data_IF_217142330870
#
_entry.id   IF_217142330870
#
_cell.length_a   1.000
_cell.length_b   1.000
_cell.length_c   1.000
_cell.angle_alpha   90.00
_cell.angle_beta   90.00
_cell.angle_gamma   90.00
#
_symmetry.space_group_name_H-M   'P 1'
#
loop_
_entity.id
_entity.type
_entity.pdbx_description
1 polymer ?
#
# COMPACT_ATOMS: atom_id res chain seq x y z
N UNK A 1 -17.06 -27.44 56.25
CA UNK A 1 -17.36 -28.45 57.65
C UNK A 1 -16.80 -26.77 58.40
N UNK A 2 -17.14 -25.58 58.22
CA UNK A 2 -18.18 -25.33 59.67
C UNK A 2 -17.23 -25.24 60.87
N UNK A 3 -17.46 -23.49 61.03
CA UNK A 3 -17.20 -23.19 62.51
C UNK A 3 -17.99 -21.60 62.32
N UNK A 4 -19.03 -21.50 62.56
CA UNK A 4 -20.01 -20.40 63.24
C UNK A 4 -19.67 -20.02 64.36
N UNK A 5 -19.73 -18.57 64.77
CA UNK A 5 -21.25 -18.16 65.84
C UNK A 5 -20.36 -16.63 66.15
N UNK A 6 -21.79 -15.22 65.71
CA UNK A 6 -21.95 -14.17 65.46
C UNK A 6 -21.74 -13.82 67.24
N UNK A 7 -22.08 -12.66 67.27
CA UNK A 7 -23.33 -11.65 67.19
C UNK A 7 -23.04 -10.43 66.96
N UNK A 8 -24.41 -9.92 66.00
CA UNK A 8 -25.41 -8.98 66.16
C UNK A 8 -25.74 -7.71 67.73
N UNK A 9 -25.28 -6.39 67.17
CA UNK A 9 -26.72 -5.81 67.04
C UNK A 9 -26.70 -4.35 66.22
N UNK A 10 -27.64 -4.39 65.56
CA UNK A 10 -28.94 -4.25 65.27
C UNK A 10 -29.11 -2.25 66.49
N UNK A 11 -29.50 -1.23 65.32
CA UNK A 11 -30.68 -1.36 64.98
C UNK A 11 -30.62 0.20 64.36
N UNK A 12 -31.20 0.69 63.33
CA UNK A 12 -32.26 1.47 62.83
C UNK A 12 -32.18 2.59 63.50
N UNK A 13 -32.59 3.75 62.61
CA UNK A 13 -33.62 4.09 61.48
C UNK A 13 -33.65 5.51 60.89
N UNK A 14 -34.08 6.03 60.10
CA UNK A 14 -34.44 7.21 59.45
C UNK A 14 -34.83 8.69 59.82
N UNK A 15 -34.43 9.34 59.39
CA UNK A 15 -35.59 10.66 58.85
C UNK A 15 -34.84 11.85 58.67
N UNK A 16 -35.32 12.29 57.06
CA UNK A 16 -35.17 13.59 57.14
C UNK A 16 -35.70 14.45 58.07
N UNK A 17 -35.35 15.79 57.64
CA UNK A 17 -36.66 16.80 57.13
C UNK A 17 -36.30 17.81 56.29
N UNK A 18 -37.23 18.45 55.42
CA UNK A 18 -36.53 19.28 54.48
C UNK A 18 -37.44 20.92 55.12
N UNK A 19 -36.50 21.93 54.00
CA UNK A 19 -36.56 22.73 54.11
C UNK A 19 -36.28 24.23 55.42
N UNK A 20 -35.15 25.22 54.43
CA UNK A 20 -35.58 26.31 54.35
C UNK A 20 -34.57 27.28 53.25
N UNK A 21 -35.22 27.73 52.41
CA UNK A 21 -34.58 29.00 51.49
C UNK A 21 -33.15 29.81 51.67
N UNK A 22 -32.12 30.17 51.00
CA UNK A 22 -31.45 31.32 50.94
C UNK A 22 -30.49 31.42 49.72
N UNK A 23 -31.07 32.24 48.84
CA UNK A 23 -30.02 32.93 48.05
C UNK A 23 -28.66 32.80 48.31
N UNK A 24 -27.66 32.41 47.39
CA UNK A 24 -26.63 32.72 47.50
C UNK A 24 -25.38 32.23 45.94
N UNK A 25 -25.47 33.01 44.88
CA UNK A 25 -24.61 32.77 43.53
C UNK A 25 -23.85 32.40 44.01
N UNK A 26 -23.37 31.52 43.32
CA UNK A 26 -21.60 30.83 43.49
C UNK A 26 -21.63 29.97 42.33
N UNK A 27 -21.55 30.19 41.02
CA UNK A 27 -21.42 29.78 39.90
C UNK A 27 -19.85 28.73 39.94
N UNK A 28 -20.48 26.94 40.50
CA UNK A 28 -19.04 26.67 40.49
C UNK A 28 -19.26 26.56 39.11
N UNK A 29 -18.09 26.28 38.16
CA UNK A 29 -17.57 26.07 37.13
C UNK A 29 -17.34 24.61 37.34
N UNK A 30 -18.23 23.66 36.75
CA UNK A 30 -17.88 22.12 36.95
C UNK A 30 -16.34 22.20 36.17
N UNK A 31 -15.22 21.86 35.87
CA UNK A 31 -14.49 21.91 35.54
C UNK A 31 -14.59 20.70 34.14
N UNK A 32 -14.67 21.36 33.04
CA UNK A 32 -14.81 20.91 31.67
C UNK A 32 -14.88 19.64 31.19
N UNK A 33 -15.28 18.62 31.35
CA UNK A 33 -14.98 16.91 30.93
C UNK A 33 -13.31 17.54 29.84
N UNK A 34 -12.51 16.45 30.18
CA UNK A 34 -11.13 17.22 28.93
C UNK A 34 -12.01 16.47 27.42
N UNK A 35 -11.88 17.62 26.34
CA UNK A 35 -12.18 17.07 25.22
C UNK A 35 -11.80 16.04 25.32
N UNK A 36 -11.70 14.33 24.78
CA UNK A 36 -11.53 13.20 24.23
C UNK A 36 -10.37 13.71 23.03
N UNK A 37 -9.36 14.40 23.26
CA UNK A 37 -8.41 14.27 22.34
C UNK A 37 -8.67 13.26 21.68
N UNK A 38 -8.67 13.02 20.17
CA UNK A 38 -8.65 11.80 19.49
C UNK A 38 -6.79 11.59 19.31
N UNK A 39 -6.68 10.35 20.16
CA UNK A 39 -5.50 9.69 19.83
C UNK A 39 -4.95 9.22 18.51
N UNK A 40 -4.49 9.68 17.11
CA UNK A 40 -3.89 9.11 16.34
C UNK A 40 -3.05 8.15 15.98
N UNK A 41 -3.60 7.08 16.21
CA UNK A 41 -2.61 5.35 16.34
C UNK A 41 -1.22 5.47 15.27
N UNK A 42 0.16 5.62 15.79
CA UNK A 42 0.95 5.21 15.30
C UNK A 42 1.39 6.58 15.21
N UNK A 43 1.20 7.84 15.93
CA UNK A 43 2.29 9.20 15.05
C UNK A 43 2.73 9.47 17.01
N UNK A 44 3.61 10.04 16.73
CA UNK A 44 4.65 10.52 17.78
C UNK A 44 3.85 12.05 18.23
N UNK A 45 4.13 12.24 19.69
CA UNK A 45 3.31 13.46 20.68
C UNK A 45 3.34 14.90 19.47
N UNK A 46 4.35 14.79 19.07
CA UNK A 46 4.17 15.84 18.13
C UNK A 46 3.12 16.15 17.69
N UNK A 47 3.04 15.23 16.86
CA UNK A 47 1.40 15.11 15.83
C UNK A 47 -0.02 14.79 16.12
N UNK A 48 -0.14 14.78 17.80
CA UNK A 48 -1.20 14.35 18.05
C UNK A 48 -2.54 15.65 18.24
N UNK A 49 -1.41 16.89 18.58
CA UNK A 49 -1.76 18.14 18.56
C UNK A 49 -1.51 19.22 17.75
N UNK A 50 -2.16 18.03 16.38
CA UNK A 50 -1.78 19.15 14.98
C UNK A 50 -3.46 19.22 14.62
N UNK A 51 -2.99 20.98 14.50
CA UNK A 51 -4.47 21.25 14.44
C UNK A 51 -4.25 21.76 12.96
N UNK A 52 -5.69 21.64 12.02
CA UNK A 52 -6.13 21.57 10.55
C UNK A 52 -6.08 23.02 10.05
N UNK A 53 -6.16 23.85 11.05
CA UNK A 53 -6.69 25.29 10.73
C UNK A 53 -5.49 26.25 11.12
N UNK A 54 -4.40 25.67 11.45
CA UNK A 54 -2.79 26.40 11.17
C UNK A 54 -2.15 26.17 10.08
N UNK A 55 -2.41 25.27 9.22
CA UNK A 55 -2.15 24.96 7.89
C UNK A 55 -3.11 24.61 6.51
N UNK A 56 -4.52 25.01 6.40
CA UNK A 56 -5.20 25.03 5.88
C UNK A 56 -5.29 24.34 4.28
N UNK A 57 -4.15 24.21 4.15
CA UNK A 57 -3.87 24.07 2.73
C UNK A 57 -2.77 22.38 2.69
N UNK A 58 -2.79 21.86 3.50
CA UNK A 58 -2.42 20.49 3.64
C UNK A 58 -2.88 19.37 4.92
N UNK A 59 -2.57 18.47 4.74
CA UNK A 59 -3.23 16.88 5.20
C UNK A 59 -2.28 17.01 6.91
N UNK A 60 -2.44 16.38 7.60
CA UNK A 60 -1.56 16.20 8.85
C UNK A 60 -0.50 15.16 8.26
N UNK A 61 -0.52 14.08 7.68
CA UNK A 61 0.03 13.29 6.19
C UNK A 61 0.96 13.86 5.97
N UNK A 62 0.30 14.73 4.87
CA UNK A 62 1.11 15.66 3.91
C UNK A 62 2.27 16.45 4.70
N UNK A 63 1.88 16.99 5.98
CA UNK A 63 2.87 17.94 6.90
C UNK A 63 4.35 16.81 7.35
N UNK A 64 3.34 15.98 8.02
CA UNK A 64 4.53 14.90 8.46
C UNK A 64 5.71 14.70 7.08
N UNK A 65 5.07 14.36 5.91
CA UNK A 65 6.24 14.30 5.15
C UNK A 65 6.70 15.41 4.62
N UNK A 66 6.23 16.37 4.64
CA UNK A 66 7.07 17.79 4.21
C UNK A 66 8.19 17.98 5.63
N UNK A 67 7.94 17.65 6.19
CA UNK A 67 9.23 17.92 7.88
C UNK A 67 10.27 16.74 7.45
N UNK A 68 9.84 15.88 7.27
CA UNK A 68 10.64 14.38 7.01
C UNK A 68 11.68 14.86 5.63
N UNK A 69 10.69 15.16 4.76
CA UNK A 69 11.92 16.30 3.70
C UNK A 69 12.95 16.87 3.91
N UNK A 70 12.91 17.60 4.82
CA UNK A 70 13.95 18.33 5.44
C UNK A 70 15.09 17.55 6.20
N UNK A 71 14.94 16.31 6.68
CA UNK A 71 15.87 15.49 7.37
C UNK A 71 17.07 15.17 6.47
N UNK A 72 18.35 15.49 6.70
CA UNK A 72 19.15 14.87 6.18
C UNK A 72 19.53 13.37 5.51
N UNK A 73 19.24 12.33 6.44
CA UNK A 73 18.44 10.90 5.83
C UNK A 73 17.52 10.75 5.16
N UNK A 74 16.81 11.51 4.76
CA UNK A 74 15.46 11.60 3.78
C UNK A 74 15.87 10.93 2.72
N UNK A 75 16.97 10.96 2.23
CA UNK A 75 16.82 10.94 0.77
C UNK A 75 18.08 9.69 0.62
N UNK A 76 18.18 9.15 1.49
CA UNK A 76 19.60 8.17 1.16
C UNK A 76 18.62 6.62 2.10
N UNK A 77 19.20 5.80 1.32
CA UNK A 77 18.79 4.39 1.22
C UNK A 77 19.17 3.71 2.61
N UNK A 78 18.51 3.60 3.63
CA UNK A 78 18.85 2.54 4.88
C UNK A 78 19.57 1.39 4.50
N UNK A 79 20.54 1.37 5.49
CA UNK A 79 21.34 0.19 5.28
C UNK A 79 21.19 -1.53 6.09
N UNK A 80 20.07 -1.24 6.88
CA UNK A 80 19.47 -1.75 7.40
C UNK A 80 18.36 -1.21 8.64
N UNK A 81 17.43 -2.07 9.60
CA UNK A 81 16.51 -1.39 9.82
C UNK A 81 16.44 -0.63 11.64
N UNK A 82 17.91 -0.67 11.84
CA UNK A 82 18.17 0.59 12.87
C UNK A 82 18.49 2.24 12.39
N UNK A 83 18.76 2.39 11.38
CA UNK A 83 18.77 3.38 10.41
C UNK A 83 17.59 3.99 10.09
N UNK A 84 16.70 3.25 9.45
CA UNK A 84 14.90 3.64 8.81
C UNK A 84 14.49 3.74 10.45
N UNK A 85 14.68 3.39 11.75
CA UNK A 85 13.82 3.35 12.66
C UNK A 85 14.07 4.84 13.48
N UNK A 86 15.61 4.94 13.55
CA UNK A 86 16.19 6.20 13.94
C UNK A 86 15.50 7.68 13.17
N UNK A 87 15.49 7.01 12.14
CA UNK A 87 15.38 8.28 11.18
C UNK A 87 13.76 8.49 11.10
N UNK A 88 12.33 7.73 11.23
CA UNK A 88 11.53 7.63 11.75
C UNK A 88 11.23 8.15 13.57
N UNK A 89 11.89 7.94 14.46
CA UNK A 89 11.74 8.15 15.80
C UNK A 89 10.90 9.60 15.89
N UNK A 90 11.30 10.88 14.87
CA UNK A 90 10.47 12.12 15.38
C UNK A 90 8.80 12.00 14.76
N UNK A 91 8.58 11.22 13.88
CA UNK A 91 7.50 10.73 13.38
C UNK A 91 6.68 10.27 13.77
N UNK A 92 7.05 9.07 14.40
CA UNK A 92 6.26 7.56 14.69
C UNK A 92 6.50 7.61 16.36
N UNK A 93 5.13 7.28 17.17
CA UNK A 93 5.15 6.76 18.52
C UNK A 93 6.41 5.51 18.55
N UNK A 94 6.90 5.60 20.03
CA UNK A 94 7.61 4.28 20.36
C UNK A 94 7.12 3.32 20.42
N UNK A 95 6.06 2.80 20.77
CA UNK A 95 5.19 1.89 20.63
C UNK A 95 4.85 1.33 18.85
N UNK A 96 4.71 1.71 18.18
CA UNK A 96 4.83 1.63 16.97
C UNK A 96 6.11 1.38 16.24
N UNK A 97 6.78 1.83 16.68
CA UNK A 97 8.53 1.89 16.38
C UNK A 97 8.89 0.38 16.36
N UNK A 98 8.66 -0.50 17.48
CA UNK A 98 8.74 -1.74 18.35
C UNK A 98 8.20 -2.73 17.28
N UNK A 99 6.92 -2.30 17.48
CA UNK A 99 6.26 -3.30 15.97
C UNK A 99 6.56 -3.10 14.75
N UNK A 100 7.13 -1.85 14.43
CA UNK A 100 7.96 -1.93 12.91
C UNK A 100 9.13 -2.64 13.19
N UNK A 101 9.74 -2.75 13.83
CA UNK A 101 10.77 -3.72 14.22
C UNK A 101 11.26 -5.19 14.13
N UNK A 102 9.60 -5.58 14.61
CA UNK A 102 9.08 -6.74 14.87
C UNK A 102 8.68 -7.74 13.10
N UNK A 103 8.23 -6.45 12.56
CA UNK A 103 7.27 -6.86 11.23
C UNK A 103 8.78 -6.74 10.39
N UNK A 104 10.03 -6.11 10.89
CA UNK A 104 11.71 -6.10 9.80
C UNK A 104 11.96 -7.50 9.79
N UNK A 105 12.43 -8.05 11.51
CA UNK A 105 12.27 -9.31 11.75
C UNK A 105 11.54 -10.18 10.59
N UNK A 106 10.58 -10.62 10.97
CA UNK A 106 9.46 -11.22 9.78
C UNK A 106 10.18 -10.97 8.35
N UNK A 107 10.10 -9.52 7.85
CA UNK A 107 9.97 -9.84 6.77
C UNK A 107 11.73 -10.36 6.17
N UNK A 108 12.62 -10.53 6.84
CA UNK A 108 13.98 -10.68 6.77
C UNK A 108 14.02 -12.38 6.49
N UNK A 109 12.76 -12.80 6.59
CA UNK A 109 12.61 -14.62 6.62
C UNK A 109 11.73 -14.78 5.61
N UNK A 110 10.99 -13.69 4.68
CA UNK A 110 10.73 -13.42 3.53
C UNK A 110 11.57 -14.49 2.40
N UNK A 111 10.96 -14.19 0.87
CA UNK A 111 12.55 -15.01 -0.13
C UNK A 111 12.81 -13.77 -0.52
N UNK A 112 11.54 -12.84 -0.70
CA UNK A 112 12.29 -11.17 -1.37
C UNK A 112 13.10 -10.44 -0.43
N UNK A 113 13.32 -10.75 1.24
CA UNK A 113 13.71 -11.13 2.30
C UNK A 113 14.14 -9.09 2.25
N UNK A 114 14.95 -9.01 3.04
CA UNK A 114 14.90 -7.33 4.09
C UNK A 114 15.19 -6.04 2.97
N UNK A 115 16.47 -6.76 2.51
CA UNK A 115 17.14 -5.55 1.28
C UNK A 115 16.29 -5.28 0.43
N UNK A 116 14.78 -5.99 0.03
CA UNK A 116 13.92 -5.64 -0.80
C UNK A 116 13.24 -4.45 -0.36
N UNK A 117 12.66 -4.49 0.81
CA UNK A 117 12.29 -3.30 1.75
C UNK A 117 12.70 -2.34 1.86
N UNK A 118 14.06 -2.23 2.19
CA UNK A 118 15.03 -1.19 2.44
C UNK A 118 15.66 -0.70 1.56
N UNK A 119 15.23 -0.93 0.13
CA UNK A 119 15.86 -0.30 -1.18
C UNK A 119 15.46 1.35 -1.45
N UNK A 120 14.28 1.07 -0.70
CA UNK A 120 13.33 2.52 -1.24
C UNK A 120 14.22 3.50 -0.33
N UNK A 121 14.39 4.69 -0.19
CA UNK A 121 14.46 6.36 0.42
C UNK A 121 13.73 6.12 2.10
N UNK A 122 14.61 6.58 2.87
CA UNK A 122 13.60 6.63 4.61
C UNK A 122 12.45 7.60 4.19
N UNK A 123 12.22 8.30 3.33
CA UNK A 123 11.51 9.03 2.88
C UNK A 123 10.08 8.22 2.01
N UNK A 124 10.37 7.65 1.37
CA UNK A 124 9.58 6.71 0.70
C UNK A 124 9.27 5.47 1.47
N UNK A 125 10.14 4.56 2.17
CA UNK A 125 9.29 4.12 3.31
C UNK A 125 8.54 4.45 4.58
N UNK A 126 8.78 5.68 4.88
CA UNK A 126 7.74 6.14 5.47
C UNK A 126 6.37 6.87 5.54
N UNK A 127 6.33 7.42 4.12
CA UNK A 127 5.09 7.80 3.11
C UNK A 127 4.18 6.81 2.95
N UNK A 128 4.87 5.27 3.09
CA UNK A 128 3.89 4.13 2.48
C UNK A 128 3.33 4.05 3.78
N UNK A 129 4.28 3.30 5.29
CA UNK A 129 4.12 3.50 6.26
C UNK A 129 2.64 5.21 6.88
N UNK A 130 2.92 6.39 6.74
CA UNK A 130 1.84 7.02 6.76
C UNK A 130 0.45 6.87 6.21
N UNK A 131 0.96 6.34 4.46
CA UNK A 131 -0.48 5.70 3.95
C UNK A 131 -1.11 4.75 4.65
N UNK A 132 -0.88 3.73 5.04
CA UNK A 132 -1.20 2.58 5.85
C UNK A 132 -1.77 3.07 6.91
N UNK A 133 -1.41 4.05 8.08
CA UNK A 133 -1.53 4.44 8.94
C UNK A 133 -2.86 5.32 9.24
N UNK A 134 -2.94 6.15 7.91
CA UNK A 134 -4.22 7.56 7.07
C UNK A 134 -5.42 6.02 7.15
N UNK A 135 -5.24 5.02 6.20
CA UNK A 135 -6.42 4.27 6.12
C UNK A 135 -6.94 3.16 7.22
N UNK A 136 -6.39 2.78 8.11
CA UNK A 136 -6.34 2.41 9.58
C UNK A 136 -7.13 2.93 10.71
N UNK A 137 -6.57 4.60 10.68
CA UNK A 137 -6.90 5.41 11.44
C UNK A 137 -8.40 6.17 10.65
N UNK A 138 -8.66 6.02 9.36
CA UNK A 138 -10.07 6.23 8.57
C UNK A 138 -10.67 5.37 9.10
N UNK A 139 -10.74 4.17 8.74
CA UNK A 139 -11.11 2.70 8.76
C UNK A 139 -11.83 2.97 10.75
N UNK A 140 -11.45 3.43 11.35
CA UNK A 140 -12.01 3.16 12.76
C UNK A 140 -13.26 3.66 13.24
N UNK A 141 -13.60 4.70 12.13
CA UNK A 141 -15.15 5.57 12.15
C UNK A 141 -15.96 5.15 11.55
N UNK A 142 -15.56 4.01 10.69
CA UNK A 142 -17.24 3.43 9.79
C UNK A 142 -17.88 2.29 10.12
N UNK A 143 -17.32 1.46 10.76
CA UNK A 143 -18.19 0.50 11.63
C UNK A 143 -19.20 0.30 12.00
N UNK A 144 -19.81 1.68 12.34
CA UNK A 144 -21.57 1.76 12.76
C UNK A 144 -22.17 2.22 11.62
N UNK A 145 -22.05 2.10 10.45
CA UNK A 145 -23.13 2.48 9.07
C UNK A 145 -23.68 1.63 7.80
N UNK A 146 -22.72 0.55 7.99
CA UNK A 146 -22.25 -0.18 6.65
C UNK A 146 -23.08 -1.46 6.57
N UNK A 147 -23.66 -2.17 7.93
CA UNK A 147 -24.59 -3.42 8.30
C UNK A 147 -25.89 -2.86 7.89
N UNK A 148 -26.75 -2.51 6.79
CA UNK A 148 -27.61 -2.49 5.96
C UNK A 148 -28.17 -1.78 5.02
N UNK A 149 -27.44 -2.19 3.93
CA UNK A 149 -28.06 -1.76 2.36
C UNK A 149 -27.53 -2.78 1.23
N UNK A 150 -27.12 -4.12 1.36
CA UNK A 150 -27.19 -4.95 0.20
C UNK A 150 -28.69 -5.14 -0.37
N UNK A 151 -29.22 -4.34 -1.04
CA UNK A 151 -29.86 -4.88 -1.88
C UNK A 151 -31.15 -3.69 -2.73
N UNK A 152 -30.37 -3.30 -4.38
CA UNK A 152 -31.48 -2.56 -5.36
C UNK A 152 -31.33 -1.29 -4.88
N UNK A 153 -30.61 -0.68 -5.90
CA UNK A 153 -31.53 0.25 -6.90
C UNK A 153 -30.50 0.35 -8.02
N UNK A 154 -30.93 0.23 -9.39
CA UNK A 154 -30.38 0.46 -10.80
C UNK A 154 -31.35 1.80 -10.72
N UNK A 155 -30.17 3.12 -11.69
CA UNK A 155 -30.60 4.07 -12.45
C UNK A 155 -31.05 5.58 -11.94
N UNK A 156 -30.55 6.02 -12.83
CA UNK A 156 -30.50 7.64 -12.60
C UNK A 156 -29.93 8.64 -12.13
N UNK A 157 -28.52 8.93 -12.63
CA UNK A 157 -28.69 10.45 -13.65
C UNK A 157 -27.25 10.49 -14.26
N UNK A 158 -27.82 10.15 -15.12
CA UNK A 158 -26.71 11.19 -17.11
C UNK A 158 -27.33 11.85 -17.02
N UNK A 159 -26.21 13.01 -16.97
CA UNK A 159 -26.12 14.21 -17.84
C UNK A 159 -25.83 15.66 -17.10
N UNK A 160 -24.74 16.44 -17.08
CA UNK A 160 -23.54 16.58 -18.66
C UNK A 160 -22.72 17.70 -17.99
N UNK A 161 -21.96 17.31 -19.64
CA UNK A 161 -21.38 18.54 -19.81
C UNK A 161 -19.95 18.14 -20.63
N UNK A 162 -20.39 17.97 -21.77
CA UNK A 162 -19.31 17.49 -22.97
C UNK A 162 -18.74 19.11 -23.64
N UNK A 163 -17.36 19.41 -23.85
CA UNK A 163 -16.85 19.92 -24.66
C UNK A 163 -16.20 21.11 -24.21
N UNK A 164 -14.80 21.62 -24.27
CA UNK A 164 -14.15 22.19 -25.20
C UNK A 164 -12.66 21.82 -25.63
N UNK A 165 -12.28 21.39 -26.55
CA UNK A 165 -10.77 21.70 -27.29
C UNK A 165 -10.37 22.79 -27.86
N UNK A 166 -9.19 23.60 -27.18
CA UNK A 166 -8.47 24.89 -27.22
C UNK A 166 -7.19 24.89 -26.66
N UNK A 167 -6.24 25.08 -28.10
CA UNK A 167 -4.71 24.95 -28.41
C UNK A 167 -4.65 26.40 -27.52
N UNK A 168 -3.67 26.71 -26.85
CA UNK A 168 -2.93 27.59 -27.26
C UNK A 168 -1.44 27.51 -25.70
N UNK A 169 -0.02 27.83 -26.49
CA UNK A 169 0.92 28.80 -26.04
C UNK A 169 1.22 28.75 -24.67
N UNK A 170 2.41 28.11 -24.63
CA UNK A 170 3.53 28.29 -23.60
C UNK A 170 3.54 30.27 -22.75
N UNK A 171 2.90 30.41 -22.01
CA UNK A 171 3.50 31.59 -20.94
C UNK A 171 3.98 31.06 -19.84
N UNK A 172 5.50 31.49 -19.16
CA UNK A 172 5.78 31.15 -17.89
C UNK A 172 5.09 32.68 -17.21
N UNK A 173 4.30 31.88 -15.93
CA UNK A 173 4.61 32.82 -14.65
C UNK A 173 4.16 31.66 -13.69
N UNK A 174 5.00 31.80 -12.21
CA UNK A 174 4.70 31.04 -11.26
C UNK A 174 3.15 31.60 -10.57
N UNK A 175 2.23 30.89 -10.55
CA UNK A 175 1.05 31.03 -9.83
C UNK A 175 1.19 29.93 -8.83
N UNK A 176 1.12 30.10 -7.98
CA UNK A 176 0.83 28.83 -6.97
C UNK A 176 -0.84 28.49 -6.48
N UNK A 177 -1.69 28.10 -7.60
CA UNK A 177 -2.51 27.80 -7.94
C UNK A 177 -2.83 26.69 -6.97
N UNK A 178 -3.76 26.72 -5.85
CA UNK A 178 -4.25 25.65 -4.74
C UNK A 178 -5.80 25.46 -5.79
N UNK A 179 -5.26 24.05 -6.27
CA UNK A 179 -6.16 23.23 -6.72
C UNK A 179 -6.29 21.71 -5.51
N UNK A 180 -6.79 21.54 -4.90
CA UNK A 180 -7.86 20.68 -4.20
C UNK A 180 -8.81 19.76 -4.87
N UNK A 181 -7.99 19.36 -5.97
CA UNK A 181 -8.75 18.02 -6.85
C UNK A 181 -7.96 16.91 -5.80
N UNK A 182 -8.71 15.69 -5.57
CA UNK A 182 -7.83 14.63 -4.85
C UNK A 182 -7.10 13.99 -5.96
N UNK A 183 -5.81 14.07 -5.83
CA UNK A 183 -4.92 13.22 -6.26
C UNK A 183 -5.94 11.90 -7.39
N UNK A 184 -6.54 11.15 -6.61
CA UNK A 184 -7.66 10.68 -7.15
C UNK A 184 -8.50 10.92 -8.48
N UNK A 185 -8.44 12.51 -8.78
CA UNK A 185 -9.39 12.96 -9.41
C UNK A 185 -8.86 13.33 -10.65
N UNK A 186 -7.04 13.32 -10.15
CA UNK A 186 -6.39 13.82 -11.86
C UNK A 186 -6.72 12.71 -12.70
N UNK A 187 -7.33 11.44 -12.61
CA UNK A 187 -7.14 10.36 -13.35
C UNK A 187 -8.74 9.72 -13.60
N UNK A 188 -8.90 9.83 -14.77
CA UNK A 188 -10.58 9.11 -14.89
C UNK A 188 -11.08 8.07 -14.88
N UNK A 189 -11.75 7.64 -13.66
CA UNK A 189 -12.01 5.98 -13.77
C UNK A 189 -12.09 4.97 -14.57
N UNK A 190 -11.64 3.83 -14.61
CA UNK A 190 -11.12 3.50 -15.58
C UNK A 190 -12.52 2.16 -15.84
N UNK A 191 -13.02 2.03 -16.97
CA UNK A 191 -13.90 0.82 -17.55
C UNK A 191 -13.60 -0.94 -16.92
N UNK A 192 -14.35 -1.00 -16.58
CA UNK A 192 -14.43 -2.73 -15.08
C UNK A 192 -14.49 -3.92 -16.37
N UNK A 193 -13.18 -4.60 -16.19
CA UNK A 193 -12.89 -5.85 -16.42
C UNK A 193 -12.95 -7.22 -15.18
N UNK A 194 -13.08 -6.05 -14.45
CA UNK A 194 -12.66 -7.16 -12.60
C UNK A 194 -14.44 -7.82 -12.46
N UNK A 195 -15.36 -7.54 -13.41
CA UNK A 195 -16.72 -8.18 -13.37
C UNK A 195 -16.47 -9.37 -13.94
N UNK A 196 -15.11 -9.88 -14.75
CA UNK A 196 -15.58 -10.93 -15.86
C UNK A 196 -14.32 -12.07 -15.53
N UNK A 197 -13.24 -11.54 -13.99
CA UNK A 197 -12.29 -12.54 -13.54
C UNK A 197 -12.62 -13.36 -13.04
N UNK A 198 -12.18 -14.63 -13.09
CA UNK A 198 -12.53 -15.74 -12.06
C UNK A 198 -11.56 -15.76 -10.79
N UNK A 199 -12.38 -15.84 -9.98
CA UNK A 199 -11.73 -15.83 -8.26
C UNK A 199 -11.48 -17.45 -7.94
N UNK A 200 -10.46 -17.31 -7.81
CA UNK A 200 -9.65 -18.28 -7.46
C UNK A 200 -9.24 -18.73 -6.15
N UNK A 201 -10.12 -19.06 -5.04
CA UNK A 201 -9.72 -19.23 -3.68
C UNK A 201 -8.30 -20.29 -3.39
N UNK A 202 -6.80 -19.61 -2.55
CA UNK A 202 -5.77 -20.18 -2.44
C UNK A 202 -6.09 -20.63 -0.73
N UNK A 203 -6.48 -22.14 -0.49
CA UNK A 203 -6.55 -22.00 0.71
C UNK A 203 -4.95 -22.38 1.30
N UNK A 204 -5.22 -21.64 2.55
CA UNK A 204 -4.03 -21.59 3.64
C UNK A 204 -4.40 -22.50 4.45
N UNK A 205 -3.61 -23.71 5.57
CA UNK A 205 -4.55 -24.42 6.77
C UNK A 205 -4.28 -23.22 7.69
N UNK A 206 -5.71 -23.32 8.42
CA UNK A 206 -5.93 -22.84 9.48
C UNK A 206 -4.99 -23.45 10.72
N UNK A 207 -4.47 -22.87 11.83
CA UNK A 207 -3.45 -23.51 12.77
C UNK A 207 -4.83 -23.94 13.62
N UNK A 208 -3.96 -25.23 14.37
CA UNK A 208 -4.36 -26.03 15.65
C UNK A 208 -3.30 -25.34 16.73
N UNK A 209 -3.84 -24.19 17.15
CA UNK A 209 -3.17 -23.59 17.90
C UNK A 209 -4.18 -23.15 19.17
N UNK A 210 -3.76 -24.06 20.46
CA UNK A 210 -5.00 -24.24 22.05
C UNK A 210 -5.21 -22.57 22.09
N UNK A 211 -6.44 -22.42 22.48
CA UNK A 211 -7.22 -20.93 22.87
C UNK A 211 -5.93 -20.15 23.80
N UNK A 212 -5.01 -20.06 24.09
CA UNK A 212 -4.78 -19.70 25.49
C UNK A 212 -3.50 -19.07 24.74
N UNK A 213 -2.80 -18.92 23.74
CA UNK A 213 -1.78 -17.80 23.12
C UNK A 213 -2.66 -17.12 21.83
N UNK A 214 -3.18 -15.67 21.72
CA UNK A 214 -3.48 -15.15 20.71
C UNK A 214 -2.46 -14.69 19.94
N UNK A 215 -1.27 -14.53 20.30
CA UNK A 215 -0.27 -14.45 19.69
C UNK A 215 0.66 -14.46 18.70
N UNK A 216 0.33 -16.44 18.73
CA UNK A 216 0.71 -16.92 17.95
C UNK A 216 -0.12 -17.36 16.78
N UNK A 217 -1.48 -16.81 16.43
CA UNK A 217 -2.43 -17.19 15.97
C UNK A 217 -1.77 -16.89 14.24
N UNK A 218 -1.28 -16.04 13.98
CA UNK A 218 -0.71 -15.71 12.54
C UNK A 218 0.32 -16.20 11.74
N UNK A 219 0.22 -17.15 11.01
CA UNK A 219 1.08 -17.58 10.10
C UNK A 219 2.68 -16.63 10.06
N UNK A 220 3.76 -16.93 9.85
CA UNK A 220 4.55 -15.94 9.34
C UNK A 220 4.73 -15.86 7.77
N UNK A 221 5.69 -14.54 7.53
CA UNK A 221 5.55 -14.29 6.21
C UNK A 221 6.08 -15.58 5.50
N UNK A 222 7.09 -15.57 5.68
CA UNK A 222 7.68 -17.34 5.30
C UNK A 222 6.82 -18.56 5.38
N UNK A 223 5.81 -18.73 5.86
CA UNK A 223 5.05 -19.78 6.18
C UNK A 223 4.00 -19.34 4.51
N UNK A 224 3.62 -18.54 4.90
CA UNK A 224 2.85 -18.26 3.37
C UNK A 224 2.93 -17.91 2.27
N UNK A 225 3.84 -17.18 2.32
CA UNK A 225 5.28 -17.20 1.03
C UNK A 225 5.44 -19.00 0.97
N UNK A 226 5.32 -19.45 1.36
CA UNK A 226 6.19 -20.88 0.98
C UNK A 226 4.48 -22.12 0.73
N UNK A 227 3.17 -21.29 1.59
CA UNK A 227 1.92 -21.97 1.47
C UNK A 227 1.67 -21.69 0.09
N UNK A 228 1.82 -20.45 -0.49
CA UNK A 228 1.43 -19.72 -2.00
C UNK A 228 1.92 -20.91 -2.95
N UNK A 229 3.56 -20.35 -2.73
CA UNK A 229 4.38 -21.07 -3.70
C UNK A 229 3.47 -22.35 -3.52
N UNK A 230 3.56 -23.22 -2.98
CA UNK A 230 3.13 -24.86 -3.21
C UNK A 230 2.01 -25.21 -3.52
N UNK A 231 1.31 -24.09 -3.23
CA UNK A 231 -0.52 -24.64 -3.67
C UNK A 231 -0.77 -25.19 -4.89
N UNK A 232 -1.29 -26.48 -5.28
CA UNK A 232 -1.95 -26.68 -6.68
C UNK A 232 -2.40 -25.61 -7.29
N UNK A 233 -3.02 -24.59 -7.00
CA UNK A 233 -3.95 -23.39 -7.77
C UNK A 233 -2.59 -22.69 -8.66
N UNK A 234 -1.13 -22.45 -7.71
CA UNK A 234 -0.50 -21.35 -8.21
C UNK A 234 0.26 -22.48 -9.16
N UNK A 235 0.90 -23.45 -8.92
CA UNK A 235 1.81 -24.41 -9.57
C UNK A 235 1.39 -24.16 -10.87
N UNK A 236 0.31 -24.11 -11.57
CA UNK A 236 -0.56 -23.88 -12.70
C UNK A 236 -0.01 -22.38 -13.55
N UNK A 237 0.26 -21.36 -12.84
CA UNK A 237 0.64 -20.31 -13.03
C UNK A 237 1.99 -19.40 -12.88
N UNK A 238 2.64 -20.39 -11.95
CA UNK A 238 4.52 -20.43 -11.77
C UNK A 238 4.74 -21.41 -13.05
N UNK A 239 4.58 -21.79 -14.08
CA UNK A 239 4.46 -22.22 -15.26
C UNK A 239 5.43 -21.56 -16.17
N UNK A 240 6.66 -21.42 -16.14
CA UNK A 240 7.86 -20.52 -16.80
C UNK A 240 7.49 -20.20 -18.16
N UNK A 241 6.88 -21.22 -18.86
CA UNK A 241 6.96 -21.30 -20.31
C UNK A 241 5.60 -19.90 -20.50
N UNK A 242 4.75 -19.56 -20.06
CA UNK A 242 3.58 -18.50 -19.79
C UNK A 242 3.87 -16.69 -19.81
N UNK A 243 5.18 -17.19 -18.63
CA UNK A 243 6.22 -16.13 -17.72
C UNK A 243 6.27 -14.94 -18.36
N UNK A 244 6.27 -13.86 -18.91
CA UNK A 244 7.25 -12.37 -18.91
C UNK A 244 8.48 -12.79 -19.63
N UNK A 245 9.17 -12.64 -20.23
CA UNK A 245 10.64 -13.10 -20.29
C UNK A 245 11.05 -11.74 -21.28
N UNK A 246 11.31 -10.57 -20.54
CA UNK A 246 11.78 -9.27 -21.65
C UNK A 246 12.75 -9.75 -22.70
N UNK A 247 13.51 -11.11 -22.46
CA UNK A 247 14.39 -11.62 -23.72
C UNK A 247 13.94 -12.32 -24.54
N UNK A 248 12.64 -12.92 -24.06
CA UNK A 248 11.79 -13.64 -25.44
C UNK A 248 11.31 -13.07 -27.11
N UNK A 249 11.98 -13.53 -27.90
CA UNK A 249 12.20 -12.95 -29.37
C UNK A 249 10.57 -13.47 -29.94
N UNK A 250 9.85 -15.10 -29.62
CA UNK A 250 8.58 -15.35 -29.86
C UNK A 250 7.77 -14.50 -29.28
N UNK A 251 6.19 -13.91 -30.03
CA UNK A 251 5.68 -13.22 -29.72
C UNK A 251 4.10 -13.68 -29.68
N UNK A 252 4.00 -13.45 -28.00
CA UNK A 252 2.31 -14.60 -28.09
C UNK A 252 2.05 -13.88 -26.76
N UNK A 253 1.23 -14.50 -26.15
CA UNK A 253 0.47 -13.83 -24.86
C UNK A 253 1.68 -14.85 -23.52
N UNK A 254 1.41 -13.41 -22.65
CA UNK A 254 2.50 -13.90 -21.70
C UNK A 254 1.52 -13.46 -20.36
N UNK A 255 1.70 -14.02 -18.97
CA UNK A 255 1.35 -13.62 -18.15
C UNK A 255 2.46 -12.50 -17.11
N UNK A 256 1.63 -11.50 -16.23
CA UNK A 256 1.78 -10.81 -15.44
C UNK A 256 1.20 -10.94 -14.01
N UNK A 257 1.73 -10.32 -13.21
CA UNK A 257 0.64 -10.24 -11.71
C UNK A 257 1.26 -8.88 -10.64
N UNK A 258 0.17 -8.61 -10.29
CA UNK A 258 0.15 -7.89 -9.12
C UNK A 258 -0.38 -7.76 -7.61
N UNK A 259 0.36 -8.22 -7.07
CA UNK A 259 -0.24 -8.34 -5.47
C UNK A 259 -1.01 -7.63 -4.86
N UNK A 260 -1.71 -7.27 -4.12
CA UNK A 260 -2.54 -6.47 -3.29
C UNK A 260 -2.87 -6.97 -2.14
N UNK A 261 -3.64 -6.17 -1.29
CA UNK A 261 -4.00 -6.56 0.59
C UNK A 261 -5.48 -6.63 -0.08
N UNK A 262 -6.37 -7.32 0.48
CA UNK A 262 -7.36 -7.92 0.13
C UNK A 262 -8.83 -6.80 -0.08
N UNK A 263 -8.32 -6.46 1.21
CA UNK A 263 -8.99 -5.42 1.77
C UNK A 263 -9.05 -4.15 0.20
N UNK A 264 -7.87 -3.62 -0.13
CA UNK A 264 -7.50 -3.00 -1.17
C UNK A 264 -8.58 -3.39 -2.66
N UNK A 265 -8.86 -4.76 -2.82
CA UNK A 265 -9.70 -4.97 -4.01
C UNK A 265 -11.35 -4.16 -4.57
N UNK A 266 -11.48 -3.42 -3.11
CA UNK A 266 -12.99 -2.86 -3.25
C UNK A 266 -12.95 -1.48 -4.00
N UNK A 267 -11.72 -1.07 -4.21
CA UNK A 267 -10.69 -0.04 -4.75
C UNK A 267 -11.12 -0.02 -5.97
N UNK A 268 -10.33 -1.44 -6.40
CA UNK A 268 -10.10 -1.83 -7.26
C UNK A 268 -11.21 -1.86 -8.29
N UNK A 269 -12.39 -2.31 -7.60
CA UNK A 269 -13.59 -2.92 -8.45
C UNK A 269 -14.15 -1.25 -8.61
N UNK A 270 -14.21 -0.38 -7.98
CA UNK A 270 -14.79 0.94 -7.85
C UNK A 270 -13.93 1.92 -8.77
N UNK A 271 -12.66 1.88 -8.85
CA UNK A 271 -12.13 2.82 -9.72
C UNK A 271 -11.31 2.41 -10.79
N UNK A 272 -11.02 1.02 -10.71
CA UNK A 272 -10.06 0.52 -11.51
C UNK A 272 -9.17 0.51 -11.18
N UNK A 273 -7.97 -0.16 -12.14
CA UNK A 273 -6.60 -0.10 -11.74
C UNK A 273 -5.98 1.32 -11.72
N UNK A 274 -5.87 1.62 -10.23
CA UNK A 274 -5.11 3.23 -10.14
C UNK A 274 -3.71 3.14 -10.23
N UNK A 275 -2.54 3.70 -10.25
CA UNK A 275 -1.14 3.96 -9.88
C UNK A 275 -1.04 4.02 -8.40
N UNK A 276 -0.24 4.00 -7.79
CA UNK A 276 0.57 4.09 -6.49
C UNK A 276 1.27 5.66 -6.77
N UNK A 277 1.24 6.87 -6.09
CA UNK A 277 1.26 7.59 -5.83
C UNK A 277 3.04 7.71 -4.83
N UNK A 278 3.94 6.75 -5.24
CA UNK A 278 4.90 6.38 -4.48
C UNK A 278 6.49 6.42 -5.05
N UNK A 279 7.06 7.60 -4.77
CA UNK A 279 8.89 7.21 -5.70
C UNK A 279 8.97 6.22 -5.54
N UNK A 280 9.49 5.57 -6.92
CA UNK A 280 10.52 4.19 -6.92
C UNK A 280 11.71 4.57 -8.12
N UNK A 281 12.39 3.27 -8.53
CA UNK A 281 13.05 3.24 -9.27
C UNK A 281 13.04 3.54 -11.29
N UNK A 282 12.05 2.89 -11.36
CA UNK A 282 11.19 3.35 -12.21
C UNK A 282 10.56 4.32 -12.94
N UNK A 283 9.60 5.18 -11.76
CA UNK A 283 9.34 6.29 -12.34
C UNK A 283 9.63 7.03 -11.45
N UNK A 284 9.19 8.75 -11.48
CA UNK A 284 8.99 9.83 -10.47
C UNK A 284 8.13 10.11 -10.71
N UNK A 285 6.94 9.82 -11.87
CA UNK A 285 5.57 9.86 -11.85
C UNK A 285 4.52 8.89 -11.05
N UNK A 286 3.57 8.55 -11.05
CA UNK A 286 2.37 7.45 -10.22
C UNK A 286 2.76 6.23 -11.46
N UNK A 287 2.92 5.50 -11.16
CA UNK A 287 2.46 4.23 -11.89
C UNK A 287 1.90 3.29 -10.88
N UNK A 288 1.41 1.87 -11.97
CA UNK A 288 1.07 0.69 -11.44
C UNK A 288 1.92 -0.04 -11.70
N UNK A 289 2.14 -1.01 -10.84
CA UNK A 289 3.39 -1.97 -10.72
C UNK A 289 2.61 -3.67 -11.10
N UNK A 290 3.14 -4.44 -12.27
CA UNK A 290 2.97 -5.57 -12.49
C UNK A 290 4.85 -6.54 -12.30
N UNK A 291 4.51 -7.80 -12.15
CA UNK A 291 5.64 -8.53 -12.25
C UNK A 291 5.53 -9.60 -12.78
N UNK A 292 6.78 -10.03 -13.57
CA UNK A 292 6.44 -11.61 -14.15
C UNK A 292 6.37 -12.99 -13.38
N UNK A 293 6.93 -12.36 -12.08
CA UNK A 293 7.35 -13.34 -10.95
C UNK A 293 5.43 -13.42 -9.68
N UNK A 294 5.10 -14.71 -9.99
CA UNK A 294 3.47 -14.47 -8.91
C UNK A 294 3.67 -14.56 -7.61
N UNK A 295 5.03 -15.06 -6.98
CA UNK A 295 5.51 -15.13 -5.92
C UNK A 295 6.12 -13.91 -5.06
N UNK A 296 7.26 -13.03 -6.28
CA UNK A 296 7.30 -11.38 -6.18
C UNK A 296 5.95 -10.77 -6.13
N UNK A 297 5.37 -11.02 -6.67
CA UNK A 297 3.81 -10.31 -6.90
C UNK A 297 3.19 -10.48 -5.03
N UNK A 298 3.11 -11.96 -5.09
CA UNK A 298 2.54 -12.21 -3.55
C UNK A 298 3.27 -11.34 -2.55
N UNK A 299 4.24 -11.41 -2.62
CA UNK A 299 5.06 -11.40 -0.99
C UNK A 299 5.28 -9.49 -1.67
N UNK A 300 5.29 -8.78 -2.47
CA UNK A 300 5.13 -7.22 -2.29
C UNK A 300 4.19 -6.51 -1.75
N UNK A 301 2.94 -7.04 -1.23
CA UNK A 301 2.12 -6.58 -0.32
C UNK A 301 2.90 -6.40 0.89
N UNK A 302 3.58 -7.32 1.42
CA UNK A 302 4.37 -7.29 3.13
C UNK A 302 5.39 -6.19 2.74
N UNK A 303 6.09 -5.94 1.88
CA UNK A 303 7.31 -5.06 2.17
C UNK A 303 6.69 -3.81 1.65
N UNK A 304 5.79 -3.45 0.74
CA UNK A 304 4.97 -2.14 0.06
C UNK A 304 4.39 -1.84 1.22
N UNK A 305 3.65 -2.47 2.07
CA UNK A 305 2.35 -2.07 3.32
C UNK A 305 3.05 -2.81 4.49
N UNK A 306 4.35 -1.68 5.24
CA UNK A 306 4.93 -1.93 6.28
C UNK A 306 3.50 -1.81 7.96
N UNK A 307 2.98 -0.77 7.25
CA UNK A 307 2.09 -0.37 8.58
C UNK A 307 1.18 -1.57 8.48
N UNK A 308 0.49 -2.73 9.29
CA UNK A 308 -0.75 -2.74 9.74
C UNK A 308 -1.02 -2.55 11.11
N UNK A 309 -2.22 -2.06 11.34
CA UNK A 309 -3.06 -1.93 12.34
C UNK A 309 -3.70 -3.06 13.86
N UNK A 310 -4.49 -2.52 14.29
CA UNK A 310 -4.35 -3.48 15.81
C UNK A 310 -5.27 -4.47 15.69
N UNK A 311 -5.03 -5.23 15.39
CA UNK A 311 -5.19 -6.74 15.91
C UNK A 311 -4.41 -8.08 15.75
N UNK A 312 -3.32 -8.14 14.82
CA UNK A 312 -2.20 -8.55 14.56
C UNK A 312 -2.25 -9.76 13.23
N UNK A 313 -3.97 -9.72 13.07
CA UNK A 313 -4.07 -10.27 11.69
C UNK A 313 -4.07 -9.54 10.64
N UNK A 314 -3.04 -10.23 9.53
CA UNK A 314 -2.19 -9.30 8.59
C UNK A 314 -3.63 -9.76 7.78
N UNK A 315 -4.01 -8.94 7.01
CA UNK A 315 -4.85 -8.61 5.93
C UNK A 315 -4.43 -9.80 4.43
N UNK A 316 -5.10 -10.77 4.31
CA UNK A 316 -5.07 -11.87 3.13
C UNK A 316 -4.69 -10.82 1.94
N UNK A 317 -3.52 -11.89 1.14
CA UNK A 317 -2.73 -11.09 -0.20
C UNK A 317 -3.78 -11.79 -1.36
N UNK A 318 -4.03 -11.03 -2.11
CA UNK A 318 -5.31 -11.11 -3.62
C UNK A 318 -3.76 -11.16 -4.69
N UNK A 319 -3.68 -11.90 -5.65
CA UNK A 319 -2.69 -11.62 -7.00
C UNK A 319 -3.31 -11.94 -7.68
N UNK A 320 -3.67 -10.78 -8.77
CA UNK A 320 -4.45 -10.34 -10.00
C UNK A 320 -3.39 -11.05 -11.58
N UNK A 321 -3.69 -11.92 -11.63
CA UNK A 321 -3.06 -12.52 -13.00
C UNK A 321 -3.93 -11.51 -14.44
N UNK A 322 -2.83 -10.80 -15.14
CA UNK A 322 -2.91 -10.48 -16.58
C UNK A 322 -2.54 -11.72 -17.48
N UNK A 323 -3.37 -11.65 -18.66
CA UNK A 323 -2.57 -12.41 -19.69
C UNK A 323 -2.83 -11.12 -20.73
N UNK A 324 -1.78 -11.02 -21.49
CA UNK A 324 -1.54 -9.63 -22.29
C UNK A 324 -0.28 -10.23 -23.66
N UNK A 325 -0.76 -9.41 -24.59
CA UNK A 325 0.28 -9.89 -25.61
C UNK A 325 1.35 -9.32 -25.59
N UNK A 326 2.60 -10.42 -25.34
CA UNK A 326 4.10 -9.89 -25.28
C UNK A 326 4.29 -8.47 -26.65
N UNK A 327 3.73 -8.35 -27.65
CA UNK A 327 4.02 -7.41 -28.47
C UNK A 327 3.37 -6.24 -28.05
N UNK A 328 2.35 -5.94 -27.44
CA UNK A 328 2.33 -4.51 -27.19
C UNK A 328 2.65 -4.46 -25.84
N UNK A 329 3.52 -5.42 -24.89
CA UNK A 329 4.35 -4.86 -23.94
C UNK A 329 6.12 -4.29 -24.36
N UNK A 330 6.05 -4.94 -25.91
CA UNK A 330 7.30 -4.21 -26.36
C UNK A 330 7.03 -3.18 -27.28
N UNK A 331 5.85 -2.72 -26.76
CA UNK A 331 5.47 -1.29 -27.93
C UNK A 331 5.65 -1.99 -29.44
N UNK A 332 5.65 -2.91 -29.63
CA UNK A 332 5.46 -3.42 -31.19
C UNK A 332 3.70 -2.91 -32.24
N UNK A 333 3.07 -3.64 -31.08
CA UNK A 333 1.68 -3.75 -31.59
C UNK A 333 0.93 -2.59 -30.69
N UNK A 334 0.04 -2.30 -30.98
CA UNK A 334 -1.00 -1.10 -30.87
C UNK A 334 -1.82 -1.71 -29.47
N UNK A 335 -2.09 -1.41 -28.32
CA UNK A 335 -2.94 -1.68 -27.20
C UNK A 335 -4.77 -1.74 -27.90
N UNK A 336 -5.08 -1.46 -28.87
CA UNK A 336 -6.30 -1.17 -29.14
C UNK A 336 -6.46 -0.41 -30.54
N UNK A 337 -7.41 -0.87 -31.18
CA UNK A 337 -7.52 -0.22 -32.48
C UNK A 337 -7.96 1.29 -32.86
N UNK A 338 -7.11 1.95 -33.61
CA UNK A 338 -6.62 3.21 -33.58
C UNK A 338 -6.13 3.70 -32.85
N UNK A 339 -5.09 3.65 -31.77
CA UNK A 339 -4.30 3.63 -31.09
C UNK A 339 -2.91 3.43 -31.63
N UNK A 340 -2.10 4.14 -30.51
CA UNK A 340 -0.61 4.03 -31.65
C UNK A 340 0.05 3.23 -30.15
N UNK A 341 0.57 2.66 -30.75
CA UNK A 341 1.64 1.57 -29.67
C UNK A 341 2.03 2.45 -28.61
N UNK A 342 2.81 1.31 -27.81
CA UNK A 342 2.86 2.12 -26.02
C UNK A 342 4.46 2.48 -26.66
N UNK A 343 4.82 3.86 -25.61
CA UNK A 343 5.94 4.01 -26.02
C UNK A 343 6.68 3.25 -24.39
N UNK A 344 7.72 2.05 -25.09
CA UNK A 344 8.24 1.12 -23.49
C UNK A 344 9.57 1.70 -23.86
N UNK A 345 10.10 1.96 -22.79
CA UNK A 345 11.73 1.81 -22.09
C UNK A 345 12.05 0.69 -21.26
N UNK A 346 12.81 -0.39 -22.30
CA UNK A 346 12.87 -1.80 -21.70
C UNK A 346 14.66 -1.77 -21.13
N UNK A 347 14.48 -2.15 -20.12
CA UNK A 347 16.37 -2.53 -19.82
C UNK A 347 16.20 -4.47 -20.02
N UNK A 348 16.90 -4.41 -21.27
CA UNK A 348 17.07 -6.21 -21.21
C UNK A 348 18.74 -6.32 -21.64
N UNK A 349 19.54 -5.35 -20.96
CA UNK A 349 21.30 -5.78 -21.47
C UNK A 349 22.01 -5.44 -19.97
N UNK A 350 21.70 -6.17 -19.11
CA UNK A 350 21.94 -5.32 -17.88
C UNK A 350 23.33 -6.39 -17.73
N UNK A 351 24.01 -7.47 -18.08
CA UNK A 351 25.22 -8.14 -17.92
C UNK A 351 26.22 -7.22 -18.54
N UNK A 352 25.53 -6.57 -18.94
CA UNK A 352 27.25 -5.29 -19.58
C UNK A 352 27.43 -3.76 -18.37
N UNK A 353 28.58 -3.84 -18.31
CA UNK A 353 29.28 -2.59 -16.86
C UNK A 353 28.22 -1.48 -17.80
N UNK A 354 28.47 -1.32 -18.83
CA UNK A 354 27.87 -0.07 -19.20
C UNK A 354 26.59 -0.05 -19.50
N UNK A 355 25.86 -0.90 -18.95
CA UNK A 355 24.67 -0.95 -19.28
C UNK A 355 23.77 -0.79 -17.72
N UNK A 356 24.54 -1.71 -17.14
CA UNK A 356 24.11 -1.86 -15.68
C UNK A 356 24.22 -0.48 -15.12
N UNK A 357 25.52 0.17 -15.30
CA UNK A 357 25.56 1.91 -15.11
C UNK A 357 24.46 2.79 -15.01
N UNK A 358 23.88 2.56 -16.89
CA UNK A 358 23.08 3.09 -16.59
C UNK A 358 21.75 3.07 -16.01
N UNK A 359 21.57 1.58 -16.32
CA UNK A 359 20.13 1.28 -15.50
C UNK A 359 20.26 1.70 -13.76
N UNK A 360 21.57 1.76 -13.37
CA UNK A 360 21.53 2.41 -11.79
C UNK A 360 21.31 3.92 -11.84
N UNK A 361 21.78 4.68 -12.63
CA UNK A 361 22.00 5.88 -13.04
C UNK A 361 20.22 6.45 -12.75
N UNK A 362 19.49 5.54 -13.73
CA UNK A 362 18.32 5.51 -14.00
C UNK A 362 17.77 5.75 -13.14
N UNK A 363 17.49 4.24 -11.95
CA UNK A 363 16.95 4.08 -10.96
C UNK A 363 17.51 5.50 -10.04
N UNK A 364 18.03 5.29 -9.50
CA UNK A 364 18.95 6.65 -8.66
C UNK A 364 18.40 8.11 -9.50
N UNK A 365 18.11 8.23 -10.29
CA UNK A 365 17.49 9.41 -10.72
C UNK A 365 16.37 9.84 -10.31
N UNK A 366 15.44 8.62 -10.13
CA UNK A 366 14.06 8.49 -10.26
C UNK A 366 13.43 8.79 -8.92
N UNK A 367 14.14 7.82 -8.08
CA UNK A 367 14.10 8.11 -6.47
C UNK A 367 14.60 9.02 -5.95
N UNK A 368 15.38 10.11 -6.46
CA UNK A 368 15.51 11.27 -5.74
C UNK A 368 15.04 12.46 -6.69
N UNK A 369 14.06 12.02 -7.47
CA UNK A 369 13.66 13.39 -8.02
C UNK A 369 12.47 13.61 -7.12
N UNK A 370 12.44 15.39 -7.14
CA UNK A 370 11.28 16.30 -6.16
C UNK A 370 10.10 16.63 -6.77
N UNK A 371 10.46 16.87 -7.77
CA UNK A 371 9.00 17.42 -9.15
C UNK A 371 8.92 16.56 -10.14
N UNK A 372 7.68 16.70 -9.79
CA UNK A 372 6.79 15.30 -10.95
C UNK A 372 6.15 15.99 -12.11
N UNK A 373 6.85 16.13 -12.81
CA UNK A 373 6.25 16.04 -14.31
C UNK A 373 5.85 14.82 -14.97
N UNK A 374 5.01 14.40 -16.42
CA UNK A 374 4.20 13.20 -16.30
C UNK A 374 5.57 12.43 -16.98
N UNK A 375 5.52 10.93 -17.03
CA UNK A 375 6.30 10.34 -17.42
C UNK A 375 6.49 10.19 -19.24
N UNK A 376 7.88 10.51 -19.83
CA UNK A 376 7.48 10.28 -20.97
C UNK A 376 7.42 8.73 -21.62
N UNK A 377 7.51 8.16 -20.72
CA UNK A 377 7.03 6.66 -21.90
C UNK A 377 5.79 6.05 -20.94
N UNK A 378 5.31 5.35 -21.79
CA UNK A 378 3.88 4.67 -21.36
C UNK A 378 4.21 3.34 -20.50
N UNK A 379 5.44 2.66 -20.55
CA UNK A 379 5.67 1.37 -19.91
C UNK A 379 6.93 1.88 -19.57
N UNK A 380 7.81 1.24 -18.41
CA UNK A 380 8.73 1.05 -18.36
C UNK A 380 9.28 -0.46 -17.88
N UNK A 381 9.69 -1.14 -18.14
CA UNK A 381 10.37 -2.24 -17.91
C UNK A 381 11.62 -3.07 -17.45
N UNK A 382 11.95 -3.73 -16.38
CA UNK A 382 13.43 -4.11 -15.86
C UNK A 382 13.58 -4.83 -14.92
N UNK A 383 14.91 -5.38 -14.48
CA UNK A 383 14.70 -5.97 -12.90
C UNK A 383 14.77 -5.28 -11.99
N UNK A 384 14.31 -5.53 -10.94
CA UNK A 384 14.17 -4.26 -9.83
C UNK A 384 15.99 -4.21 -9.17
N UNK A 385 15.73 -2.82 -9.09
CA UNK A 385 16.67 -2.60 -8.47
C UNK A 385 17.38 -2.47 -7.03
N UNK A 386 18.43 -2.97 -7.01
CA UNK A 386 19.22 -3.23 -5.48
C UNK A 386 20.13 -1.89 -5.04
N UNK A 387 19.91 -1.11 -4.15
CA UNK A 387 21.13 0.36 -4.42
C UNK A 387 22.49 -0.71 -3.53
N UNK A 388 23.60 -0.20 -3.18
CA UNK A 388 24.94 -0.54 -2.76
C UNK A 388 24.57 -0.10 -1.55
N UNK A 389 25.31 -1.08 -0.71
CA UNK A 389 25.12 -1.29 0.62
C UNK A 389 26.01 -1.87 1.44
N UNK A 390 26.62 -1.42 2.55
CA UNK A 390 27.91 -1.84 3.06
C UNK A 390 29.12 -2.68 2.54
N UNK A 391 29.50 -1.63 1.70
CA UNK A 391 30.48 -2.32 0.16
C UNK A 391 30.44 -3.03 -0.48
N UNK A 392 29.00 -3.85 -0.69
CA UNK A 392 28.55 -4.54 -1.77
C UNK A 392 27.96 -3.87 -2.72
N UNK A 393 28.01 -3.95 -3.97
CA UNK A 393 28.00 -3.17 -4.95
C UNK A 393 26.25 -3.19 -5.32
N UNK A 394 26.13 -2.49 -5.93
CA UNK A 394 24.11 -2.71 -6.35
C UNK A 394 23.95 -3.70 -7.37
N UNK A 395 22.73 -3.91 -7.15
CA UNK A 395 22.68 -5.07 -7.90
C UNK A 395 21.09 -5.14 -8.30
N UNK A 396 20.70 -6.42 -9.06
CA UNK A 396 19.30 -6.85 -9.90
C UNK A 396 18.61 -8.19 -8.44
N UNK A 397 17.64 -7.39 -7.98
CA UNK A 397 16.58 -8.57 -7.30
C UNK A 397 16.35 -9.61 -7.92
N UNK A 398 16.59 -10.77 -7.49
CA UNK A 398 15.95 -12.16 -8.09
C UNK A 398 15.60 -12.82 -6.91
N UNK A 399 14.46 -13.24 -7.25
CA UNK A 399 13.49 -14.69 -6.48
C UNK A 399 14.35 -15.86 -6.33
N UNK A 400 14.82 -16.49 -5.79
CA UNK A 400 15.46 -18.01 -5.33
C UNK A 400 15.12 -19.16 -6.19
N UNK A 401 13.92 -19.18 -6.36
CA UNK A 401 12.66 -20.48 -7.14
C UNK A 401 12.58 -20.11 -8.45
N UNK A 402 13.39 -19.01 -9.07
CA UNK A 402 12.62 -18.62 -10.62
C UNK A 402 14.25 -18.59 -11.19
N UNK A 403 13.67 -19.33 -12.36
CA UNK A 403 14.89 -19.48 -13.20
C UNK A 403 14.68 -18.21 -14.53
N UNK A 404 13.68 -17.45 -14.76
CA UNK A 404 13.60 -16.10 -15.41
C UNK A 404 13.56 -15.03 -14.06
N UNK A 405 14.29 -13.98 -14.76
CA UNK A 405 14.75 -12.92 -14.14
C UNK A 405 13.60 -12.19 -13.73
N UNK A 406 13.21 -11.93 -12.23
CA UNK A 406 12.60 -11.38 -11.53
C UNK A 406 12.65 -10.02 -12.07
N UNK A 407 11.37 -9.69 -13.30
CA UNK A 407 11.05 -8.15 -13.47
C UNK A 407 9.83 -7.59 -13.49
N UNK A 408 9.72 -6.44 -13.39
CA UNK A 408 8.79 -5.82 -13.02
C UNK A 408 8.53 -4.70 -14.03
N UNK A 409 7.32 -4.12 -14.27
CA UNK A 409 6.65 -3.83 -15.51
C UNK A 409 6.44 -2.45 -14.66
N UNK A 410 6.16 -1.05 -14.72
CA UNK A 410 5.98 -0.04 -14.30
C UNK A 410 4.64 0.75 -15.58
N UNK A 411 3.08 0.81 -15.23
CA UNK A 411 2.75 1.30 -16.25
C UNK A 411 2.02 2.64 -15.71
N UNK A 412 3.03 3.56 -16.75
CA UNK A 412 3.34 4.79 -16.13
C UNK A 412 2.44 6.05 -16.96
N UNK A 413 1.34 5.78 -17.54
CA UNK A 413 0.44 6.39 -18.39
C UNK A 413 -1.34 6.02 -18.18
N UNK A 414 -2.08 6.90 -18.13
CA UNK A 414 -3.07 6.88 -17.85
C UNK A 414 -4.02 5.81 -18.92
N UNK A 415 -3.42 5.34 -20.49
CA UNK A 415 -3.83 4.63 -21.45
C UNK A 415 -3.12 3.13 -20.96
N UNK A 416 -1.92 3.39 -20.64
CA UNK A 416 -1.15 1.87 -20.03
C UNK A 416 -2.14 1.03 -19.14
N UNK A 417 -2.28 1.91 -17.76
CA UNK A 417 -3.05 1.39 -16.95
C UNK A 417 -4.65 0.83 -17.14
N UNK A 418 -5.54 2.48 -17.73
CA UNK A 418 -6.37 1.41 -18.33
C UNK A 418 -6.68 0.27 -19.21
N UNK A 419 -5.98 0.20 -20.11
CA UNK A 419 -5.67 -0.92 -20.82
C UNK A 419 -5.20 -2.36 -20.24
N UNK A 420 -4.47 -2.29 -19.45
CA UNK A 420 -4.26 -3.72 -18.06
C UNK A 420 -5.15 -3.23 -17.43
N UNK A 421 -5.91 -2.86 -16.82
CA UNK A 421 -7.28 -3.07 -16.14
C UNK A 421 -7.99 -3.97 -16.53
N UNK A 422 -8.40 -4.01 -18.04
CA UNK A 422 -9.16 -4.67 -19.01
C UNK A 422 -8.36 -6.00 -19.22
N UNK A 423 -7.42 -6.57 -19.12
CA UNK A 423 -6.65 -7.68 -19.51
C UNK A 423 -6.81 -8.67 -17.98
N UNK A 424 -7.40 -8.43 -17.19
CA UNK A 424 -7.31 -9.35 -15.63
C UNK A 424 -8.21 -10.42 -16.51
N UNK A 425 -7.27 -11.61 -15.98
CA UNK A 425 -8.04 -12.95 -16.17
C UNK A 425 -8.53 -13.82 -14.86
N UNK A 426 -7.49 -13.41 -13.95
CA UNK A 426 -8.00 -14.49 -12.70
C UNK A 426 -8.05 -13.30 -11.62
N UNK A 427 -8.18 -13.73 -10.38
CA UNK A 427 -7.78 -13.04 -9.03
C UNK A 427 -7.46 -14.48 -8.28
N UNK A 428 -6.36 -14.42 -7.57
CA UNK A 428 -6.21 -15.54 -6.55
C UNK A 428 -6.38 -14.94 -5.29
N UNK A 429 -7.63 -15.40 -4.55
CA UNK A 429 -7.46 -14.66 -3.04
C UNK A 429 -7.26 -15.83 -1.91
N UNK A 430 -6.07 -15.24 -1.02
CA UNK A 430 -5.80 -15.92 0.10
C UNK A 430 -7.16 -16.58 1.09
N UNK A 431 -7.31 -17.85 1.64
CA UNK A 431 -8.49 -17.80 1.82
C UNK A 431 -8.23 -19.19 3.26
N UNK A 432 -8.51 -18.65 4.56
CA UNK A 432 -8.44 -19.10 5.41
C UNK A 432 -9.63 -20.25 5.39
N UNK A 433 -9.77 -21.58 6.34
CA UNK A 433 -11.11 -22.59 6.43
C UNK A 433 -11.64 -21.77 8.11
N UNK A 434 -13.06 -21.85 7.50
CA UNK A 434 -14.06 -21.42 8.52
C UNK A 434 -13.95 -22.57 9.54
N UNK A 435 -13.62 -22.66 10.76
CA UNK A 435 -13.08 -23.77 11.61
C UNK A 435 -14.80 -23.75 12.55
#
# INVERSE_FOLDING_TARGET
MSSATTPINNTDEQASPNLTNGDSDSKHHSPSSPSSKSYIYGLSDKYQEYDPLEMPSRTLWSSILNDASYHPAAVETPTNPAEFIEFATPFLSQQYLLKLNELFDKLAQSEAGLDYTLRHPNLAILDRILTDLQQLNNGAGDDKQNHGQINSTHDQNLQTHQERVGSSQMDNSDDDGSNNQSILDMYPRCEHSFEKAIIVPVPIPAFSTSPVNVEEQNLTIKARSNYFRTNSAILDVANELPLYNPLQQQLGMTRIFHGTRHSSLASFYEAGIQPSFLRNDFTFAPAFYASNDPQHAFEDPFHSHLGVGPADTIDPITLMQFEVPTSVLHGIDSPGEGEAPFKVYQFTHLSSPRGFSNFERFCNHNMKTKHSSGHPYDLVIGPIYLPSKNDNPATCFRMKNSNITTTQIAFCSFRSFNWLGQQIKKIYVESFPQV
#
